data_IF_990507308768
#
_entry.id   IF_990507308768
#
_cell.length_a   1.000
_cell.length_b   1.000
_cell.length_c   1.000
_cell.angle_alpha   90.00
_cell.angle_beta   90.00
_cell.angle_gamma   90.00
#
_symmetry.space_group_name_H-M   'P 1'
#
loop_
_entity.id
_entity.type
_entity.pdbx_description
1 polymer ?
#
# COMPACT_ATOMS: atom_id res chain seq x y z
N UNK A 1 28.29 -56.00 55.36
CA UNK A 1 27.55 -56.61 53.99
C UNK A 1 25.78 -55.95 53.49
N UNK A 2 25.71 -55.77 52.35
CA UNK A 2 24.74 -54.85 51.53
C UNK A 2 23.21 -54.92 51.77
N UNK A 3 22.83 -53.57 51.66
CA UNK A 3 21.22 -53.59 51.27
C UNK A 3 21.41 -51.78 50.50
N UNK A 4 21.52 -51.88 49.51
CA UNK A 4 20.16 -52.33 48.42
C UNK A 4 19.01 -50.97 47.98
N UNK A 5 19.49 -50.59 46.96
CA UNK A 5 18.63 -49.21 46.44
C UNK A 5 16.62 -49.38 46.44
N UNK A 6 16.70 -47.76 46.87
CA UNK A 6 15.46 -47.18 46.27
C UNK A 6 15.71 -45.94 44.99
N UNK A 7 14.65 -46.00 43.89
CA UNK A 7 15.16 -45.06 42.85
C UNK A 7 14.12 -44.04 43.04
N UNK A 8 14.90 -42.68 42.32
CA UNK A 8 14.06 -41.33 42.62
C UNK A 8 12.93 -41.51 41.26
N UNK A 9 11.84 -40.91 41.64
CA UNK A 9 10.98 -40.57 40.16
C UNK A 9 10.29 -38.93 40.69
N UNK A 10 11.42 -38.07 39.66
CA UNK A 10 11.01 -37.03 39.76
C UNK A 10 10.17 -36.75 38.72
N UNK A 11 8.68 -36.33 38.18
CA UNK A 11 7.73 -36.26 37.24
C UNK A 11 8.38 -34.73 37.17
N UNK A 12 8.99 -34.49 35.26
CA UNK A 12 9.25 -33.34 34.89
C UNK A 12 8.02 -33.11 33.54
N UNK A 13 6.85 -32.04 34.27
CA UNK A 13 6.30 -31.15 33.43
C UNK A 13 6.96 -30.32 32.10
N UNK A 14 6.86 -31.36 31.16
CA UNK A 14 7.47 -30.43 29.56
C UNK A 14 6.12 -29.55 29.68
N UNK A 15 6.20 -27.90 29.44
CA UNK A 15 5.49 -27.00 29.09
C UNK A 15 6.01 -26.61 27.59
N UNK A 16 5.53 -27.07 26.82
CA UNK A 16 6.04 -26.50 25.47
C UNK A 16 5.44 -25.53 25.32
N UNK A 17 5.75 -24.47 25.27
CA UNK A 17 5.85 -23.13 24.93
C UNK A 17 5.77 -23.32 22.92
N UNK A 18 4.76 -23.14 22.58
CA UNK A 18 4.80 -22.96 20.91
C UNK A 18 4.79 -20.81 20.81
N UNK A 19 5.84 -20.86 20.64
CA UNK A 19 6.26 -19.46 20.16
C UNK A 19 6.00 -19.28 18.74
N UNK A 20 4.97 -18.71 18.28
CA UNK A 20 4.46 -18.51 17.00
C UNK A 20 5.29 -16.89 16.41
N UNK A 21 6.78 -17.32 16.03
CA UNK A 21 7.01 -16.23 15.46
C UNK A 21 5.64 -15.58 14.34
N UNK A 22 5.61 -14.26 14.56
CA UNK A 22 4.88 -13.50 13.84
C UNK A 22 6.43 -12.99 12.85
N UNK A 23 6.61 -12.98 11.80
CA UNK A 23 7.67 -12.30 10.49
C UNK A 23 6.87 -10.84 10.73
N UNK A 24 7.77 -10.17 10.85
CA UNK A 24 7.45 -8.92 10.73
C UNK A 24 6.90 -8.36 9.45
N UNK A 25 6.00 -8.05 9.38
CA UNK A 25 4.74 -7.53 8.12
C UNK A 25 5.60 -6.22 7.94
N UNK A 26 6.50 -5.85 6.91
CA UNK A 26 6.93 -4.23 6.50
C UNK A 26 5.79 -3.30 6.33
N UNK A 27 5.71 -2.57 7.68
CA UNK A 27 4.49 -1.55 7.72
C UNK A 27 5.34 -0.47 6.91
N UNK A 28 5.11 -0.41 6.13
CA UNK A 28 5.28 0.93 4.81
C UNK A 28 5.11 2.13 5.82
N UNK A 29 6.30 2.96 6.27
CA UNK A 29 5.75 4.07 7.19
C UNK A 29 6.20 5.47 6.58
N UNK A 30 6.78 5.63 5.21
CA UNK A 30 7.67 6.99 4.93
C UNK A 30 6.66 7.00 3.40
N UNK A 31 6.23 8.12 2.78
CA UNK A 31 5.18 8.47 1.82
C UNK A 31 5.80 7.27 0.49
N UNK A 32 7.56 7.55 0.54
CA UNK A 32 7.91 6.58 -1.03
C UNK A 32 7.48 4.86 -0.63
N UNK A 33 7.68 4.96 0.63
CA UNK A 33 7.53 3.28 0.50
C UNK A 33 5.91 2.97 0.54
N UNK A 34 5.38 3.79 0.81
CA UNK A 34 3.82 3.62 0.37
C UNK A 34 3.56 3.22 -0.94
N UNK A 35 4.03 4.24 -1.89
CA UNK A 35 3.83 4.47 -2.89
C UNK A 35 4.62 3.20 -3.61
N UNK A 36 5.77 2.64 -3.56
CA UNK A 36 6.22 1.50 -3.76
C UNK A 36 5.65 0.22 -3.40
N UNK A 37 4.66 -0.04 -2.21
CA UNK A 37 3.92 -0.86 -1.89
C UNK A 37 2.58 -0.50 -2.91
N UNK A 38 2.11 0.20 -3.15
CA UNK A 38 1.42 0.19 -4.37
C UNK A 38 1.49 -0.70 -5.38
N UNK A 39 2.70 0.24 -5.89
CA UNK A 39 3.14 -0.25 -7.02
C UNK A 39 3.63 -2.09 -7.07
N UNK A 40 4.00 -2.32 -5.83
CA UNK A 40 4.26 -3.98 -6.21
C UNK A 40 2.81 -4.80 -5.64
N UNK A 41 1.60 -4.39 -5.23
CA UNK A 41 0.34 -4.97 -5.02
C UNK A 41 0.39 -4.73 -6.40
N UNK A 42 -0.17 -3.26 -6.81
CA UNK A 42 -0.41 -3.53 -8.60
C UNK A 42 -0.14 -4.66 -9.74
N UNK A 43 1.53 -4.75 -9.59
CA UNK A 43 2.56 -5.35 -9.93
C UNK A 43 2.27 -7.10 -10.21
N UNK A 44 1.73 -7.69 -8.52
CA UNK A 44 1.28 -8.73 -8.37
C UNK A 44 2.50 -9.75 -8.30
N UNK A 45 2.95 -11.01 -8.12
CA UNK A 45 3.97 -12.10 -7.89
C UNK A 45 4.56 -12.27 -9.03
N UNK A 46 3.99 -11.98 -10.02
CA UNK A 46 4.38 -12.18 -12.07
C UNK A 46 4.98 -11.06 -12.20
N UNK A 47 5.35 -9.41 -12.03
CA UNK A 47 5.22 -8.42 -12.03
C UNK A 47 4.68 -7.78 -13.66
N UNK A 48 2.83 -8.26 -13.55
CA UNK A 48 2.59 -8.08 -14.83
C UNK A 48 1.21 -6.95 -14.62
N UNK A 49 0.96 -6.48 -13.35
CA UNK A 49 0.49 -5.37 -13.27
C UNK A 49 -1.01 -6.04 -13.25
N UNK A 50 -1.38 -7.27 -13.03
CA UNK A 50 -2.94 -8.08 -12.65
C UNK A 50 -3.12 -8.30 -11.40
N UNK A 51 -2.28 -7.41 -10.55
CA UNK A 51 -2.81 -7.95 -9.16
C UNK A 51 -3.31 -6.79 -8.54
N UNK A 52 -4.39 -6.93 -7.36
CA UNK A 52 -5.04 -5.64 -6.41
C UNK A 52 -4.16 -4.58 -6.49
N UNK A 53 -5.00 -3.55 -7.10
CA UNK A 53 -4.65 -1.99 -6.34
C UNK A 53 -5.08 -1.52 -5.63
N UNK A 54 -4.13 -0.52 -5.21
CA UNK A 54 -4.48 0.15 -3.50
C UNK A 54 -5.73 0.91 -3.37
N UNK A 55 -6.13 0.73 -4.13
CA UNK A 55 -7.70 2.28 -4.85
C UNK A 55 -8.61 0.49 -4.63
N UNK A 56 -8.52 -0.61 -4.95
CA UNK A 56 -9.44 -1.53 -4.90
C UNK A 56 -9.57 -2.28 -2.95
N UNK A 57 -8.06 -2.10 -2.80
CA UNK A 57 -7.76 -3.27 -1.53
C UNK A 57 -8.77 -2.04 -0.44
N UNK A 58 -9.81 -1.94 0.34
CA UNK A 58 -10.35 -1.54 1.43
C UNK A 58 -9.29 -1.29 2.58
N UNK A 59 -8.78 -2.74 3.00
CA UNK A 59 -7.63 -2.41 4.30
C UNK A 59 -6.36 -1.82 3.47
N UNK A 60 -6.00 -1.67 2.42
CA UNK A 60 -4.45 -0.20 2.25
C UNK A 60 -5.07 0.85 2.04
N UNK A 61 -7.01 1.23 1.94
CA UNK A 61 -7.37 2.64 1.97
C UNK A 61 -7.94 2.78 3.03
N UNK A 62 -8.02 1.72 3.92
CA UNK A 62 -8.34 2.24 5.22
C UNK A 62 -6.76 3.01 5.94
N UNK A 63 -5.90 1.75 5.73
CA UNK A 63 -4.41 2.44 6.36
C UNK A 63 -3.88 3.47 5.92
N UNK A 64 -4.03 3.99 4.49
CA UNK A 64 -3.32 4.79 3.80
C UNK A 64 -3.67 5.65 3.28
N UNK A 65 -4.89 6.00 2.81
CA UNK A 65 -5.58 7.11 2.36
C UNK A 65 -5.78 8.45 3.59
N UNK A 66 -5.84 9.38 3.08
CA UNK A 66 -6.86 10.63 4.33
C UNK A 66 -8.10 10.33 4.33
N UNK A 67 -8.59 11.20 5.04
CA UNK A 67 -9.95 11.13 5.23
C UNK A 67 -10.70 11.71 3.85
N UNK A 68 -9.70 12.86 3.89
CA UNK A 68 -10.77 13.60 2.35
C UNK A 68 -10.33 12.81 1.57
N UNK A 69 -9.51 12.02 1.25
CA UNK A 69 -9.27 11.58 -0.50
C UNK A 69 -10.34 10.12 -0.12
N UNK A 70 -10.37 9.10 0.65
CA UNK A 70 -11.55 8.68 1.36
C UNK A 70 -12.97 9.30 0.81
N UNK A 71 -13.41 10.23 1.33
CA UNK A 71 -14.32 10.67 1.36
C UNK A 71 -15.07 11.06 0.00
N UNK A 72 -13.69 11.70 -1.13
CA UNK A 72 -13.72 12.04 -2.15
C UNK A 72 -13.85 10.81 -2.84
N UNK A 73 -13.58 9.80 -2.89
CA UNK A 73 -13.30 8.32 -3.64
C UNK A 73 -14.74 7.49 -3.52
N UNK A 74 -15.35 8.01 -2.23
CA UNK A 74 -16.91 7.50 -1.90
C UNK A 74 -17.91 8.36 -2.71
N UNK A 75 -17.25 9.57 -2.99
CA UNK A 75 -18.73 10.58 -3.83
C UNK A 75 -18.36 9.31 -5.04
N UNK A 76 -17.34 9.69 -5.80
CA UNK A 76 -16.90 8.85 -6.87
C UNK A 76 -18.22 7.73 -7.16
N UNK A 77 -17.86 6.60 -6.18
CA UNK A 77 -18.35 5.39 -6.49
C UNK A 77 -19.71 5.43 -6.28
N UNK A 78 -20.20 6.12 -5.38
CA UNK A 78 -21.63 6.06 -5.32
C UNK A 78 -22.52 7.04 -6.24
N UNK A 79 -21.35 8.20 -7.54
CA UNK A 79 -22.12 8.70 -8.22
C UNK A 79 -21.94 7.29 -9.40
N UNK A 80 -20.61 6.61 -10.06
CA UNK A 80 -20.52 5.50 -10.49
C UNK A 80 -22.01 4.69 -10.01
N UNK A 81 -22.05 4.46 -8.90
CA UNK A 81 -23.15 3.24 -8.74
C UNK A 81 -24.18 3.08 -9.42
N UNK A 82 -24.99 4.92 -9.62
CA UNK A 82 -26.17 5.45 -10.05
C UNK A 82 -26.18 5.07 -11.63
N UNK A 83 -24.53 5.30 -12.14
CA UNK A 83 -24.10 5.02 -13.66
C UNK A 83 -24.61 3.30 -13.86
N UNK A 84 -24.60 2.60 -13.18
CA UNK A 84 -24.46 1.45 -13.25
C UNK A 84 -23.05 1.19 -13.54
N UNK A 85 -22.05 1.65 -12.94
CA UNK A 85 -20.45 1.21 -13.02
C UNK A 85 -20.29 1.19 -14.52
N UNK A 86 -20.62 2.43 -14.95
CA UNK A 86 -20.39 2.53 -16.47
C UNK A 86 -18.98 4.11 -16.77
N UNK A 87 -18.99 4.19 -15.55
CA UNK A 87 -18.60 5.95 -15.60
C UNK A 87 -16.72 5.54 -15.14
N UNK A 88 -16.16 4.92 -14.42
CA UNK A 88 -14.84 4.15 -13.90
C UNK A 88 -14.62 3.06 -14.50
N UNK A 89 -13.61 2.92 -15.34
CA UNK A 89 -12.77 2.21 -15.49
C UNK A 89 -11.13 2.17 -15.94
N UNK A 90 -10.71 3.01 -14.87
CA UNK A 90 -9.33 3.19 -15.10
C UNK A 90 -8.71 3.38 -13.15
N UNK A 91 -7.55 2.50 -13.09
CA UNK A 91 -6.97 2.29 -11.80
C UNK A 91 -6.16 4.14 -11.35
N UNK A 92 -6.57 4.84 -10.09
CA UNK A 92 -6.25 6.10 -10.02
C UNK A 92 -4.66 6.01 -9.34
N UNK A 93 -3.99 4.86 -9.08
CA UNK A 93 -3.12 4.72 -8.19
C UNK A 93 -1.80 4.56 -9.55
N UNK A 94 -2.35 4.33 -10.77
CA UNK A 94 -1.21 4.51 -11.59
C UNK A 94 -1.67 5.21 -13.13
N UNK A 95 -2.61 5.64 -12.52
CA UNK A 95 -3.46 6.42 -13.67
C UNK A 95 -3.36 5.95 -14.88
N UNK A 96 -4.18 4.21 -14.77
CA UNK A 96 -4.03 3.54 -16.15
C UNK A 96 -5.51 2.61 -16.34
N UNK A 97 -6.09 2.30 -17.30
CA UNK A 97 -6.78 1.58 -17.21
C UNK A 97 -6.41 0.01 -17.23
N UNK A 98 -5.24 -0.49 -18.24
CA UNK A 98 -4.21 -1.70 -18.50
C UNK A 98 -2.76 -0.43 -17.81
N UNK A 99 -2.11 -1.33 -16.76
CA UNK A 99 -0.72 -0.61 -16.96
C UNK A 99 0.55 -1.40 -17.11
N UNK A 100 0.74 -0.67 -18.43
CA UNK A 100 2.23 -1.23 -18.51
C UNK A 100 3.25 -0.70 -18.28
N UNK A 101 4.03 -0.97 -16.70
CA UNK A 101 4.48 -0.06 -16.21
C UNK A 101 5.91 -0.68 -15.99
N UNK A 102 6.97 0.04 -17.16
CA UNK A 102 8.73 -0.36 -17.70
C UNK A 102 9.32 0.92 -16.67
N UNK A 103 10.53 0.06 -16.52
CA UNK A 103 11.64 1.21 -15.53
C UNK A 103 10.89 2.15 -14.68
N UNK A 104 10.43 1.86 -13.56
CA UNK A 104 9.27 2.84 -12.71
C UNK A 104 10.95 3.06 -11.69
N UNK A 105 10.39 4.13 -11.47
CA UNK A 105 11.43 4.99 -10.58
C UNK A 105 10.83 5.10 -9.80
N UNK A 106 10.88 5.58 -8.02
CA UNK A 106 9.92 6.20 -7.53
C UNK A 106 11.12 7.06 -6.66
N UNK A 107 10.58 8.29 -6.52
CA UNK A 107 11.69 9.73 -5.52
C UNK A 107 10.52 9.96 -4.94
N UNK A 108 10.77 10.60 -3.44
CA UNK A 108 10.64 12.18 -2.71
C UNK A 108 10.55 13.03 -3.80
N UNK A 109 10.18 13.64 -4.01
CA UNK A 109 10.34 15.63 -4.97
C UNK A 109 10.45 16.47 -3.81
N UNK A 110 9.26 16.74 -3.11
CA UNK A 110 9.35 17.50 -2.03
C UNK A 110 8.93 16.62 -0.61
N UNK A 111 9.52 17.16 0.64
CA UNK A 111 9.61 16.46 1.76
C UNK A 111 9.19 17.94 3.15
N UNK A 112 8.36 17.63 4.10
CA UNK A 112 8.03 19.10 4.87
C UNK A 112 7.61 17.75 6.24
N UNK A 113 8.16 18.60 7.36
CA UNK A 113 7.33 17.25 8.68
C UNK A 113 6.02 17.06 8.98
N UNK A 114 4.97 17.51 7.54
CA UNK A 114 3.31 17.80 7.67
C UNK A 114 3.27 17.24 6.21
N UNK A 115 3.57 17.29 5.18
CA UNK A 115 3.32 17.21 3.72
C UNK A 115 4.65 16.80 2.97
N UNK A 116 4.32 15.84 2.13
CA UNK A 116 5.44 15.14 1.03
C UNK A 116 4.91 15.17 -0.17
N UNK A 117 5.89 15.06 -1.28
CA UNK A 117 5.44 14.81 -2.93
C UNK A 117 6.16 13.74 -3.37
N UNK A 118 5.63 12.43 -3.16
CA UNK A 118 6.19 11.23 -3.66
C UNK A 118 5.94 11.76 -5.89
N UNK A 119 6.76 10.76 -6.20
CA UNK A 119 6.24 10.53 -7.97
C UNK A 119 6.83 9.76 -8.41
N UNK A 120 5.99 8.77 -9.17
CA UNK A 120 6.25 7.29 -9.74
C UNK A 120 6.44 7.94 -11.06
N UNK A 121 7.82 8.01 -11.78
CA UNK A 121 7.71 7.57 -13.50
C UNK A 121 8.51 6.51 -14.01
N UNK A 122 7.86 6.34 -15.13
CA UNK A 122 7.60 4.71 -15.75
C UNK A 122 7.68 5.48 -17.63
N UNK A 123 7.55 4.00 -18.41
CA UNK A 123 7.15 4.19 -18.95
C UNK A 123 6.34 3.08 -19.73
N UNK A 124 5.27 3.86 -19.70
CA UNK A 124 3.81 3.00 -20.11
C UNK A 124 3.31 3.23 -21.89
N UNK A 125 3.17 2.02 -22.43
CA UNK A 125 2.35 2.07 -24.20
C UNK A 125 4.36 2.55 -24.24
N UNK A 126 5.33 2.55 -24.36
CA UNK A 126 6.46 3.55 -24.79
C UNK A 126 6.17 4.82 -24.56
N UNK A 127 5.25 6.15 -23.69
CA UNK A 127 5.27 7.04 -23.48
C UNK A 127 5.96 7.30 -21.87
N UNK A 128 6.56 8.24 -21.67
CA UNK A 128 6.81 8.56 -20.02
C UNK A 128 6.22 8.78 -19.87
N UNK A 129 5.51 8.39 -18.32
CA UNK A 129 4.55 9.09 -17.53
C UNK A 129 4.98 9.33 -16.04
N UNK A 130 4.55 10.44 -15.71
CA UNK A 130 4.54 10.92 -14.36
C UNK A 130 3.60 10.60 -13.40
N UNK A 131 3.57 10.28 -12.22
CA UNK A 131 2.08 10.48 -11.39
C UNK A 131 2.32 10.83 -9.92
N UNK A 132 2.20 12.11 -9.52
CA UNK A 132 2.74 12.77 -8.00
C UNK A 132 1.38 12.55 -7.20
N UNK A 133 1.81 12.22 -5.70
CA UNK A 133 1.38 11.40 -4.89
C UNK A 133 1.48 12.74 -3.86
N UNK A 134 0.31 13.43 -3.13
CA UNK A 134 0.57 14.36 -2.24
C UNK A 134 0.15 13.20 -1.10
N UNK A 135 1.16 13.46 0.30
CA UNK A 135 0.87 12.96 1.19
C UNK A 135 0.98 14.00 2.48
N UNK A 136 0.08 13.59 3.46
CA UNK A 136 -0.35 14.66 4.37
C UNK A 136 0.17 13.62 5.63
N UNK A 137 0.42 14.29 6.93
CA UNK A 137 0.33 13.63 8.32
C UNK A 137 -0.98 13.52 8.82
N UNK A 138 -1.72 12.82 8.86
CA UNK A 138 -2.88 12.45 10.17
C UNK A 138 -2.29 11.86 10.93
N UNK A 139 -2.85 12.46 12.61
CA UNK A 139 -2.58 11.91 13.77
C UNK A 139 -1.17 11.71 13.66
N UNK A 140 -0.26 11.81 13.07
CA UNK A 140 1.10 11.85 12.95
C UNK A 140 1.52 10.31 12.13
N UNK A 141 0.56 9.72 10.96
CA UNK A 141 0.69 9.31 9.99
C UNK A 141 0.23 9.60 9.12
N UNK A 142 1.90 9.10 7.51
CA UNK A 142 1.22 9.38 6.58
C UNK A 142 0.04 9.00 5.64
N UNK A 143 -0.58 9.97 4.99
CA UNK A 143 -1.93 9.48 4.48
C UNK A 143 -1.38 10.12 3.15
N UNK A 144 -1.97 9.22 1.87
CA UNK A 144 -2.18 9.70 0.26
C UNK A 144 -3.53 10.67 0.49
N UNK A 145 -3.25 11.89 0.42
CA UNK A 145 -4.09 12.85 0.33
C UNK A 145 -4.90 13.34 -1.35
N UNK A 146 -4.07 13.20 -2.09
CA UNK A 146 -4.57 13.55 -3.83
C UNK A 146 -3.22 12.95 -4.71
N UNK A 147 -3.93 12.70 -5.63
CA UNK A 147 -2.96 11.76 -7.28
C UNK A 147 -2.79 12.94 -8.14
N UNK A 148 -2.25 13.23 -8.74
CA UNK A 148 -2.25 14.17 -9.55
C UNK A 148 -1.08 13.89 -10.60
N UNK A 149 -1.62 13.53 -12.24
CA UNK A 149 -0.47 13.76 -13.73
C UNK A 149 0.08 14.67 -14.06
N UNK A 150 1.01 15.04 -14.92
CA UNK A 150 1.48 15.85 -15.53
C UNK A 150 0.48 16.55 -16.50
N UNK A 151 -0.64 16.06 -16.51
CA UNK A 151 -1.09 16.79 -17.47
C UNK A 151 -2.63 17.68 -16.39
N UNK A 152 -2.89 17.63 -15.05
CA UNK A 152 -3.59 18.20 -14.38
C UNK A 152 -2.75 19.66 -13.69
N UNK A 153 -2.38 20.49 -15.57
CA UNK A 153 -2.29 22.25 -15.23
C UNK A 153 -3.64 22.39 -14.80
N UNK A 154 -4.06 22.51 -13.50
CA UNK A 154 -4.92 23.08 -12.69
C UNK A 154 -5.97 24.23 -13.21
N UNK A 155 -7.31 23.72 -13.99
CA UNK A 155 -7.93 25.39 -14.44
C UNK A 155 -7.65 25.85 -13.12
N UNK A 156 -7.01 27.65 -13.92
CA UNK A 156 -7.87 28.85 -13.04
C UNK A 156 -9.39 29.45 -12.65
#
# INVERSE_FOLDING_TARGET
MRLGAFPAALAFAACLAVSALAAPRLTATTPRDIVVLFYKLSAGPNGKYEGTTAYDDKSVRARYFSKAFLAAATKVEAADAKANGVTIDWDPITNSQDPDVKKLEITVEKESPERSVVVARFVGFGKAIAVHYDFIKEAGVWKLDDIRDTNDQGET
#
